data_IF_622839829531
#
_entry.id   IF_622839829531
#
_cell.length_a   1.000
_cell.length_b   1.000
_cell.length_c   1.000
_cell.angle_alpha   90.00
_cell.angle_beta   90.00
_cell.angle_gamma   90.00
#
_symmetry.space_group_name_H-M   'P 1'
#
loop_
_entity.id
_entity.type
_entity.pdbx_description
1 polymer ?
#
# COMPACT_ATOMS: atom_id res chain seq x y z
N UNK A 1 9.90 21.48 14.90
CA UNK A 1 9.26 21.28 14.95
C UNK A 1 9.02 19.95 16.43
N UNK A 2 8.79 20.06 17.33
CA UNK A 2 9.51 19.08 18.39
C UNK A 2 8.25 17.73 18.06
N UNK A 3 9.03 17.03 18.31
CA UNK A 3 7.69 15.62 17.52
C UNK A 3 7.33 15.03 18.63
N UNK A 4 7.74 15.71 20.07
CA UNK A 4 6.69 15.14 21.13
C UNK A 4 6.18 16.19 21.96
N UNK A 5 5.22 15.95 22.42
CA UNK A 5 4.34 17.24 23.54
C UNK A 5 5.23 17.35 24.75
N UNK A 6 4.85 18.15 25.55
CA UNK A 6 5.92 17.96 26.86
C UNK A 6 4.86 17.66 27.49
N UNK A 7 4.60 16.22 28.26
CA UNK A 7 4.01 15.49 28.92
C UNK A 7 3.93 15.87 30.10
N UNK A 8 5.48 16.20 30.53
CA UNK A 8 5.38 16.86 32.04
C UNK A 8 4.76 18.50 32.55
N UNK A 9 4.53 18.85 31.60
CA UNK A 9 3.51 20.42 31.53
C UNK A 9 1.83 20.01 31.69
N UNK A 10 1.53 18.95 31.40
CA UNK A 10 0.33 18.41 31.13
C UNK A 10 -0.22 18.35 32.79
N UNK A 11 -1.21 18.50 33.12
CA UNK A 11 -2.18 18.37 34.29
C UNK A 11 -3.20 16.73 33.86
N UNK A 12 -3.64 15.82 34.46
CA UNK A 12 -3.81 14.58 34.57
C UNK A 12 -5.31 14.15 33.44
N UNK A 13 -6.05 16.02 33.56
CA UNK A 13 -7.41 15.86 32.71
C UNK A 13 -6.71 16.36 31.13
N UNK A 14 -5.92 16.85 31.48
CA UNK A 14 -5.27 17.13 29.46
C UNK A 14 -4.83 16.00 29.50
N UNK A 15 -3.95 15.28 29.96
CA UNK A 15 -3.26 14.22 29.33
C UNK A 15 -4.13 12.84 28.63
N UNK A 16 -5.24 12.83 29.90
CA UNK A 16 -6.64 12.11 29.37
C UNK A 16 -7.55 12.38 28.11
N UNK A 17 -7.35 13.69 27.95
CA UNK A 17 -8.39 14.16 26.99
C UNK A 17 -7.17 13.81 25.58
N UNK A 18 -5.87 14.49 25.62
CA UNK A 18 -5.08 14.36 24.93
C UNK A 18 -4.78 12.94 24.54
N UNK A 19 -4.44 11.54 25.39
CA UNK A 19 -4.74 10.31 24.88
C UNK A 19 -6.31 10.28 24.13
N UNK A 20 -7.64 10.57 24.92
CA UNK A 20 -8.71 10.16 23.70
C UNK A 20 -8.37 10.61 22.74
N UNK A 21 -8.29 11.51 22.23
CA UNK A 21 -8.02 12.54 21.36
C UNK A 21 -7.32 11.59 20.27
N UNK A 22 -5.93 11.41 20.13
CA UNK A 22 -5.12 10.09 19.71
C UNK A 22 -5.32 8.56 19.57
N UNK A 23 -6.40 8.85 20.34
CA UNK A 23 -6.76 7.19 20.20
C UNK A 23 -7.94 6.98 19.40
N UNK A 24 -9.04 8.29 19.22
CA UNK A 24 -9.83 8.29 18.21
C UNK A 24 -9.25 8.69 16.54
N UNK A 25 -8.07 9.34 16.68
CA UNK A 25 -7.06 9.57 15.03
C UNK A 25 -6.69 7.96 15.02
N UNK A 26 -5.73 7.49 15.67
CA UNK A 26 -5.49 5.76 15.32
C UNK A 26 -6.32 5.30 14.57
N UNK A 27 -7.84 4.94 15.45
CA UNK A 27 -8.56 4.27 15.16
C UNK A 27 -8.94 4.63 13.35
N UNK A 28 -9.57 5.67 13.60
CA UNK A 28 -9.89 6.09 11.85
C UNK A 28 -9.09 5.86 11.18
N UNK A 29 -7.49 6.33 11.50
CA UNK A 29 -5.95 6.32 10.07
C UNK A 29 -5.98 3.93 10.45
N UNK A 30 -6.65 3.53 11.25
CA UNK A 30 -6.21 2.13 11.30
C UNK A 30 -8.07 1.33 10.29
N UNK A 31 -9.42 2.28 10.65
CA UNK A 31 -9.65 1.46 10.12
C UNK A 31 -9.78 2.19 8.31
N UNK A 32 -9.30 3.33 7.74
CA UNK A 32 -9.11 3.62 6.36
C UNK A 32 -8.26 2.42 5.87
N UNK A 33 -6.92 2.18 6.77
CA UNK A 33 -6.10 1.17 6.38
C UNK A 33 -6.48 -0.32 5.89
N UNK A 34 -7.48 -0.85 7.35
CA UNK A 34 -8.22 -1.87 6.99
C UNK A 34 -8.92 -1.94 5.75
N UNK A 35 -9.30 -0.64 5.27
CA UNK A 35 -10.44 -0.86 4.08
C UNK A 35 -9.81 -1.07 2.82
N UNK A 36 -8.26 -0.52 2.99
CA UNK A 36 -7.50 -0.09 1.97
C UNK A 36 -6.95 -1.81 1.18
N UNK A 37 -6.48 -2.37 2.31
CA UNK A 37 -5.62 -3.46 2.41
C UNK A 37 -7.00 -4.46 2.19
N UNK A 38 -8.01 -4.47 2.15
CA UNK A 38 -9.05 -5.32 2.17
C UNK A 38 -9.27 -5.12 0.27
N UNK A 39 -9.80 -4.20 0.06
CA UNK A 39 -9.27 -3.62 -1.64
C UNK A 39 -8.37 -4.19 -2.55
N UNK A 40 -7.30 -3.96 -1.63
CA UNK A 40 -6.06 -4.46 -2.49
C UNK A 40 -6.01 -5.94 -2.25
N UNK A 41 -6.26 -6.85 -1.21
CA UNK A 41 -5.99 -8.03 -1.30
C UNK A 41 -7.36 -9.11 -2.84
N UNK A 42 -8.35 -8.02 -2.47
CA UNK A 42 -9.42 -8.26 -3.43
C UNK A 42 -8.60 -8.63 -4.90
N UNK A 43 -7.87 -7.57 -4.93
CA UNK A 43 -7.66 -7.26 -6.76
C UNK A 43 -6.68 -8.22 -6.90
N UNK A 44 -5.78 -8.45 -5.61
CA UNK A 44 -4.86 -9.55 -5.81
C UNK A 44 -4.91 -10.32 -6.05
N UNK A 45 -5.97 -11.11 -5.67
CA UNK A 45 -6.75 -12.42 -5.59
C UNK A 45 -7.26 -12.86 -6.98
N UNK A 46 -7.69 -11.31 -7.10
CA UNK A 46 -8.03 -11.92 -8.73
C UNK A 46 -7.34 -11.83 -9.67
N UNK A 47 -5.71 -10.82 -9.59
CA UNK A 47 -4.85 -10.75 -10.21
C UNK A 47 -4.49 -12.46 -10.55
N UNK A 48 -3.95 -13.03 -9.43
CA UNK A 48 -3.80 -14.54 -9.32
C UNK A 48 -4.66 -15.27 -9.98
N UNK A 49 -5.59 -14.90 -10.09
CA UNK A 49 -6.70 -16.27 -10.65
C UNK A 49 -6.82 -15.95 -12.42
N UNK A 50 -6.73 -14.51 -12.69
CA UNK A 50 -6.57 -14.24 -13.84
C UNK A 50 -5.69 -14.95 -14.28
N UNK A 51 -4.14 -14.95 -13.69
CA UNK A 51 -2.94 -15.61 -14.38
C UNK A 51 -2.61 -16.90 -13.96
N UNK A 52 -3.60 -17.28 -13.45
CA UNK A 52 -4.06 -18.99 -13.59
C UNK A 52 -4.33 -19.64 -14.48
N UNK A 53 -5.89 -18.43 -14.44
CA UNK A 53 -6.54 -19.29 -15.70
C UNK A 53 -5.97 -18.98 -17.33
N UNK A 54 -4.81 -17.68 -17.49
CA UNK A 54 -3.95 -17.62 -18.67
C UNK A 54 -3.51 -18.87 -18.85
N UNK A 55 -2.67 -19.34 -17.98
CA UNK A 55 -2.03 -20.73 -17.96
C UNK A 55 -2.34 -21.70 -18.11
N UNK A 56 -3.74 -22.14 -17.74
CA UNK A 56 -4.36 -22.91 -17.69
C UNK A 56 -4.75 -23.60 -19.53
N UNK A 57 -5.27 -22.20 -20.18
CA UNK A 57 -5.47 -21.92 -21.34
C UNK A 57 -4.03 -21.83 -22.49
N UNK A 58 -2.95 -22.17 -22.02
CA UNK A 58 -2.15 -22.42 -22.52
C UNK A 58 -1.05 -21.05 -23.32
N UNK A 59 -1.97 -19.76 -22.29
CA UNK A 59 -1.14 -18.64 -22.71
C UNK A 59 0.07 -18.72 -21.87
N UNK A 60 0.83 -17.78 -22.40
CA UNK A 60 2.50 -17.24 -21.87
C UNK A 60 2.21 -16.60 -20.73
N UNK A 61 2.21 -16.71 -19.66
CA UNK A 61 2.26 -15.09 -17.95
C UNK A 61 3.07 -14.64 -18.52
N UNK A 62 4.37 -14.59 -19.03
CA UNK A 62 5.26 -14.11 -19.22
C UNK A 62 6.18 -13.65 -21.04
N UNK A 63 5.05 -12.82 -21.60
CA UNK A 63 5.52 -12.06 -22.91
C UNK A 63 7.49 -11.78 -23.08
N UNK A 64 7.51 -11.88 -24.60
CA UNK A 64 8.81 -11.55 -24.58
C UNK A 64 8.88 -9.66 -24.30
N UNK A 65 8.04 -9.36 -24.14
CA UNK A 65 7.80 -7.33 -24.05
C UNK A 65 8.18 -7.41 -22.53
N UNK A 66 7.61 -8.30 -21.61
CA UNK A 66 7.99 -8.13 -20.32
C UNK A 66 9.42 -8.78 -20.05
N UNK A 67 10.19 -9.64 -20.67
CA UNK A 67 11.30 -9.84 -20.36
C UNK A 67 12.20 -8.42 -21.38
N UNK A 68 11.80 -8.05 -22.34
CA UNK A 68 12.43 -6.73 -23.10
C UNK A 68 12.88 -5.86 -22.00
N UNK A 69 11.31 -5.23 -21.29
CA UNK A 69 11.26 -4.28 -20.27
C UNK A 69 12.05 -4.43 -18.69
N UNK A 70 12.00 -5.52 -18.78
CA UNK A 70 13.41 -6.69 -17.23
C UNK A 70 14.46 -6.07 -17.65
N UNK A 71 14.73 -6.11 -18.96
CA UNK A 71 16.43 -6.11 -19.34
C UNK A 71 16.42 -4.74 -19.75
N UNK A 72 15.66 -3.76 -19.65
CA UNK A 72 16.02 -2.37 -19.78
C UNK A 72 15.71 -1.80 -18.06
N UNK A 73 15.16 -2.02 -17.47
CA UNK A 73 15.01 -1.88 -15.51
C UNK A 73 16.31 -2.13 -15.47
N UNK A 74 17.15 -3.17 -15.72
CA UNK A 74 18.21 -3.95 -15.40
C UNK A 74 19.32 -3.54 -15.81
N UNK A 75 19.02 -3.02 -16.76
CA UNK A 75 20.26 -1.81 -17.51
C UNK A 75 19.81 -0.44 -17.02
N UNK A 76 19.14 -0.04 -16.53
CA UNK A 76 18.96 2.06 -15.90
C UNK A 76 18.75 2.74 -16.83
N UNK A 77 17.75 1.57 -17.68
CA UNK A 77 17.08 2.68 -18.72
C UNK A 77 15.39 3.06 -18.27
N UNK A 78 15.02 4.26 -17.88
CA UNK A 78 14.18 4.28 -17.13
C UNK A 78 12.95 4.00 -17.98
N UNK A 79 11.57 3.34 -17.26
CA UNK A 79 10.53 2.85 -17.79
C UNK A 79 10.09 4.00 -18.86
N UNK A 80 9.79 3.86 -20.11
CA UNK A 80 8.74 4.58 -21.20
C UNK A 80 7.51 5.22 -20.20
N UNK A 81 7.67 6.35 -20.54
CA UNK A 81 6.20 7.01 -19.90
C UNK A 81 5.01 6.38 -20.35
N UNK A 82 4.49 5.42 -19.18
CA UNK A 82 2.90 4.86 -19.72
C UNK A 82 2.08 6.31 -19.15
N UNK A 83 2.10 7.16 -20.16
CA UNK A 83 1.13 8.27 -20.39
C UNK A 83 -0.43 7.33 -20.18
N UNK A 84 -1.42 7.70 -19.73
CA UNK A 84 -2.77 6.61 -20.02
C UNK A 84 -3.37 7.29 -19.19
#
# INVERSE_FOLDING_TARGET
>A
MDTFPDLGSLSDEELKQLIQQLTEEEQEISYKRRILHGKIDILRAELVNRLRRRREEGESIITGADVEQLTNILAGKSLPDTEG
#
